data_IF_947081779481
#
_entry.id   IF_947081779481
#
_cell.length_a   1.000
_cell.length_b   1.000
_cell.length_c   1.000
_cell.angle_alpha   90.00
_cell.angle_beta   90.00
_cell.angle_gamma   90.00
#
_symmetry.space_group_name_H-M   'P 1'
#
loop_
_entity.id
_entity.type
_entity.pdbx_description
1 polymer ?
#
# COMPACT_ATOMS: atom_id res chain seq x y z
N UNK A 1 45.89 -9.44 -11.13
CA UNK A 1 46.05 -11.53 -10.80
C UNK A 1 47.09 -11.33 -9.61
N UNK A 2 47.99 -10.50 -9.05
CA UNK A 2 48.38 -10.59 -7.48
C UNK A 2 47.42 -10.76 -6.69
N UNK A 3 46.30 -9.89 -6.13
CA UNK A 3 45.13 -9.50 -6.06
C UNK A 3 44.54 -10.73 -5.60
N UNK A 4 44.07 -11.82 -6.56
CA UNK A 4 43.59 -13.12 -6.90
C UNK A 4 44.61 -13.85 -6.13
N UNK A 5 45.55 -14.09 -6.50
CA UNK A 5 46.65 -14.77 -5.80
C UNK A 5 46.25 -14.47 -3.85
N UNK A 6 46.60 -13.78 -4.13
CA UNK A 6 46.91 -13.57 -2.16
C UNK A 6 45.65 -14.00 -1.68
N UNK A 7 44.34 -13.30 -2.56
CA UNK A 7 42.80 -13.75 -1.93
C UNK A 7 42.84 -15.63 -1.77
N UNK A 8 43.56 -15.96 -3.32
CA UNK A 8 43.48 -17.59 -3.16
C UNK A 8 43.81 -17.93 -1.80
N UNK A 9 45.48 -17.55 -1.56
CA UNK A 9 46.15 -18.22 -1.18
C UNK A 9 45.39 -17.84 0.58
N UNK A 10 44.83 -16.64 0.87
CA UNK A 10 44.26 -16.45 2.25
C UNK A 10 43.14 -17.63 2.26
N UNK A 11 42.30 -17.69 1.40
CA UNK A 11 41.42 -18.43 1.73
C UNK A 11 41.44 -20.09 1.65
N UNK A 12 42.88 -20.14 1.11
CA UNK A 12 43.33 -21.74 1.27
C UNK A 12 43.89 -22.05 2.70
N UNK A 13 44.51 -20.97 3.53
CA UNK A 13 44.46 -20.95 5.10
C UNK A 13 43.45 -22.25 6.12
N UNK A 14 44.13 -22.88 6.14
CA UNK A 14 43.24 -23.79 7.23
C UNK A 14 42.65 -23.11 8.42
N UNK A 15 41.54 -23.34 9.38
CA UNK A 15 40.96 -22.70 10.13
C UNK A 15 41.68 -23.43 11.64
N UNK A 16 42.32 -22.65 12.43
CA UNK A 16 42.70 -23.10 13.90
C UNK A 16 41.64 -23.65 14.59
N UNK A 17 41.25 -24.64 14.41
CA UNK A 17 40.69 -25.03 15.52
C UNK A 17 40.53 -24.45 17.21
N UNK A 18 40.10 -23.94 17.68
CA UNK A 18 40.75 -23.53 19.26
C UNK A 18 39.66 -24.52 19.85
N UNK A 19 40.04 -25.29 21.09
CA UNK A 19 39.89 -26.36 21.51
C UNK A 19 38.39 -25.56 22.56
N UNK A 20 37.31 -25.55 22.18
CA UNK A 20 35.93 -25.81 22.81
C UNK A 20 36.29 -26.56 23.75
N UNK A 21 36.62 -25.33 24.92
CA UNK A 21 36.71 -25.20 26.69
C UNK A 21 35.01 -26.01 26.64
N UNK A 22 34.48 -26.99 26.84
CA UNK A 22 33.26 -27.30 27.54
C UNK A 22 32.48 -28.28 26.60
N UNK A 23 33.26 -29.11 26.38
CA UNK A 23 32.21 -30.20 26.45
C UNK A 23 32.33 -31.55 27.38
N UNK A 24 31.35 -31.67 28.53
CA UNK A 24 31.78 -32.53 29.22
C UNK A 24 31.49 -33.58 29.23
N UNK A 25 31.22 -34.37 27.86
CA UNK A 25 30.83 -35.38 27.15
C UNK A 25 31.61 -36.31 25.99
N UNK A 26 33.29 -35.87 26.14
CA UNK A 26 34.59 -36.28 25.49
C UNK A 26 34.24 -38.13 25.91
N UNK A 27 33.92 -38.50 25.79
CA UNK A 27 34.44 -40.30 25.66
C UNK A 27 35.96 -40.45 25.55
N UNK A 28 36.75 -40.39 26.53
CA UNK A 28 38.51 -40.45 26.63
C UNK A 28 39.02 -41.05 25.01
N UNK A 29 38.14 -42.28 24.97
CA UNK A 29 38.74 -43.09 23.82
C UNK A 29 38.00 -42.72 22.06
N UNK A 30 37.70 -41.75 21.56
CA UNK A 30 37.26 -41.30 20.35
C UNK A 30 37.65 -40.94 19.88
N UNK A 31 38.81 -40.60 19.14
CA UNK A 31 39.83 -39.24 18.42
C UNK A 31 38.89 -38.86 16.72
N UNK A 32 37.83 -38.23 16.81
CA UNK A 32 37.35 -37.99 15.98
C UNK A 32 38.66 -36.93 15.05
N UNK A 33 39.33 -37.74 14.21
CA UNK A 33 40.42 -36.87 13.20
C UNK A 33 39.03 -36.15 12.13
N UNK A 34 38.81 -35.29 12.69
CA UNK A 34 37.96 -33.99 11.78
C UNK A 34 38.96 -33.81 10.54
N UNK A 35 38.20 -33.69 9.08
CA UNK A 35 39.18 -33.03 8.06
C UNK A 35 39.42 -31.35 8.33
N UNK A 36 40.88 -31.04 8.47
CA UNK A 36 41.07 -29.58 8.59
C UNK A 36 40.33 -28.75 7.58
N UNK A 37 39.78 -28.16 8.15
CA UNK A 37 38.75 -27.15 7.31
C UNK A 37 39.32 -25.64 6.61
N UNK A 38 39.28 -25.34 5.62
CA UNK A 38 40.05 -23.98 5.53
C UNK A 38 38.78 -23.01 5.66
N UNK A 39 39.51 -21.60 5.39
CA UNK A 39 38.44 -20.52 5.43
C UNK A 39 37.38 -20.24 4.27
N UNK A 40 37.78 -21.08 3.15
CA UNK A 40 36.83 -21.04 1.84
C UNK A 40 35.75 -21.96 2.65
N UNK A 41 36.06 -23.59 3.12
CA UNK A 41 35.33 -23.78 3.48
C UNK A 41 33.95 -23.58 4.32
N UNK A 42 34.35 -23.14 5.48
CA UNK A 42 33.90 -22.25 6.47
C UNK A 42 32.85 -20.73 5.55
N UNK A 43 33.10 -20.05 4.94
CA UNK A 43 32.56 -19.42 4.55
C UNK A 43 31.66 -19.55 3.74
N UNK A 44 31.60 -20.80 2.24
CA UNK A 44 30.95 -21.40 1.45
C UNK A 44 29.58 -22.01 2.77
N UNK A 45 29.89 -22.68 3.85
CA UNK A 45 28.75 -23.23 4.44
C UNK A 45 28.38 -21.92 5.35
N UNK A 46 29.03 -20.80 5.62
CA UNK A 46 28.29 -19.60 5.93
C UNK A 46 26.96 -19.40 5.16
N UNK A 47 27.84 -19.06 3.93
CA UNK A 47 26.74 -18.52 2.82
C UNK A 47 25.43 -19.69 2.22
N UNK A 48 26.04 -20.88 2.88
CA UNK A 48 24.93 -21.58 2.46
C UNK A 48 23.40 -21.51 3.43
N UNK A 49 24.14 -21.15 5.00
CA UNK A 49 23.13 -21.56 5.74
C UNK A 49 22.08 -19.76 5.83
N UNK A 50 23.04 -19.12 5.32
CA UNK A 50 22.40 -17.09 4.85
C UNK A 50 21.33 -17.58 3.93
N UNK A 51 21.77 -18.03 2.84
CA UNK A 51 20.68 -19.03 1.64
C UNK A 51 19.64 -19.54 2.23
N UNK A 52 19.55 -21.02 2.79
CA UNK A 52 18.70 -21.29 3.60
C UNK A 52 17.65 -20.37 4.37
N UNK A 53 18.49 -19.86 5.31
CA UNK A 53 17.17 -18.66 6.39
C UNK A 53 16.91 -17.43 5.42
N UNK A 54 17.03 -17.05 3.92
CA UNK A 54 16.55 -16.03 3.46
C UNK A 54 15.44 -16.46 2.36
N UNK A 55 15.87 -17.79 1.53
CA UNK A 55 14.60 -18.80 1.62
C UNK A 55 13.50 -19.15 2.43
N UNK A 56 13.90 -19.44 3.30
CA UNK A 56 12.65 -19.81 4.31
C UNK A 56 11.82 -18.32 4.85
N UNK A 57 12.96 -17.59 4.74
CA UNK A 57 11.86 -15.92 5.31
C UNK A 57 10.73 -15.60 4.11
N UNK A 58 11.58 -15.90 2.73
CA UNK A 58 10.77 -15.29 1.81
C UNK A 58 9.60 -16.54 1.56
N UNK A 59 9.63 -17.54 1.62
CA UNK A 59 8.64 -18.97 1.47
C UNK A 59 7.19 -17.85 2.53
N UNK A 60 7.84 -17.64 3.50
CA UNK A 60 6.91 -17.46 4.82
C UNK A 60 6.35 -16.37 4.67
N UNK A 61 6.51 -15.16 4.10
CA UNK A 61 6.28 -14.13 3.70
C UNK A 61 5.28 -13.95 2.75
N UNK A 62 5.26 -15.32 1.44
CA UNK A 62 4.74 -15.62 0.23
C UNK A 62 3.94 -15.91 1.19
N UNK A 63 3.77 -17.00 1.72
CA UNK A 63 2.41 -17.72 2.26
C UNK A 63 1.63 -16.26 3.09
N UNK A 64 2.11 -15.46 3.92
CA UNK A 64 1.10 -14.70 4.79
C UNK A 64 0.38 -13.75 3.69
N UNK A 65 1.21 -12.79 2.66
CA UNK A 65 0.55 -12.32 1.32
C UNK A 65 -0.48 -12.95 0.56
N UNK A 66 -0.41 -14.61 0.69
CA UNK A 66 -1.38 -15.38 -0.45
C UNK A 66 -2.67 -15.54 0.93
N UNK A 67 -2.24 -15.54 1.93
CA UNK A 67 -3.54 -15.77 2.74
C UNK A 67 -4.53 -14.62 2.99
N UNK A 68 -3.42 -13.29 3.18
CA UNK A 68 -4.20 -12.01 3.32
C UNK A 68 -4.99 -11.88 2.37
N UNK A 69 -4.92 -11.95 0.96
CA UNK A 69 -5.17 -12.08 -0.13
C UNK A 69 -6.49 -12.79 -0.37
N UNK A 70 -6.13 -13.75 0.29
CA UNK A 70 -7.70 -15.32 0.11
C UNK A 70 -8.33 -14.54 1.08
N UNK A 71 -8.08 -14.40 2.42
CA UNK A 71 -8.99 -13.89 3.59
C UNK A 71 -10.40 -12.60 3.72
N UNK A 72 -9.40 -11.88 2.86
CA UNK A 72 -10.22 -10.51 3.08
C UNK A 72 -9.99 -9.63 1.57
N UNK A 73 -9.43 -9.98 0.49
CA UNK A 73 -9.19 -9.10 -0.53
C UNK A 73 -9.93 -9.88 -1.84
N UNK A 74 -10.24 -10.97 -1.97
CA UNK A 74 -10.62 -11.60 -3.01
C UNK A 74 -11.84 -11.52 -3.64
N UNK A 75 -12.70 -10.52 -2.90
CA UNK A 75 -13.86 -9.94 -3.03
C UNK A 75 -13.89 -8.72 -3.31
N UNK A 76 -12.53 -8.10 -3.02
CA UNK A 76 -12.35 -6.59 -3.21
C UNK A 76 -13.45 -5.20 -2.77
N UNK A 77 -13.79 -5.01 -4.08
CA UNK A 77 -14.97 -3.67 -3.58
C UNK A 77 -16.31 -4.37 -4.47
N UNK A 78 -15.86 -5.47 -5.17
CA UNK A 78 -17.01 -5.45 -6.01
C UNK A 78 -18.45 -6.04 -5.12
N UNK A 79 -18.50 -6.23 -4.03
CA UNK A 79 -19.51 -6.45 -3.24
C UNK A 79 -20.20 -5.07 -3.05
N UNK A 80 -19.57 -4.36 -3.11
CA UNK A 80 -20.57 -2.81 -3.43
C UNK A 80 -20.72 -1.80 -4.75
N UNK A 81 -20.48 -3.01 -5.31
CA UNK A 81 -20.39 -2.08 -6.81
C UNK A 81 -22.17 -2.07 -7.44
N UNK A 82 -23.34 -3.15 -6.16
CA UNK A 82 -23.93 -2.21 -6.85
C UNK A 82 -24.94 -1.35 -6.24
N UNK A 83 -23.77 -0.48 -5.23
CA UNK A 83 -24.33 0.14 -5.02
C UNK A 83 -24.43 1.79 -6.19
N UNK A 84 -23.12 1.32 -6.88
CA UNK A 84 -23.04 2.89 -8.11
C UNK A 84 -23.46 1.92 -9.21
N UNK A 85 -24.28 1.20 -9.32
CA UNK A 85 -25.13 0.41 -10.24
C UNK A 85 -26.00 1.20 -9.88
N UNK A 86 -26.88 1.01 -8.44
CA UNK A 86 -28.29 1.70 -8.76
C UNK A 86 -28.44 3.10 -9.31
N UNK A 87 -27.75 3.66 -8.72
CA UNK A 87 -27.30 5.29 -10.09
C UNK A 87 -27.45 5.13 -11.14
N UNK A 88 -26.75 4.28 -12.27
CA UNK A 88 -27.04 4.15 -13.57
C UNK A 88 -28.49 3.62 -14.14
N UNK A 89 -28.94 2.57 -12.79
CA UNK A 89 -30.51 2.42 -13.72
C UNK A 89 -31.85 2.98 -13.45
N UNK A 90 -31.35 4.15 -12.99
CA UNK A 90 -32.32 4.97 -13.21
C UNK A 90 -32.45 6.37 -14.53
N UNK A 91 -31.35 5.63 -15.22
CA UNK A 91 -31.19 6.43 -16.88
C UNK A 91 -31.83 5.32 -17.73
N UNK A 92 -32.35 4.28 -17.72
CA UNK A 92 -33.35 3.90 -18.63
C UNK A 92 -34.08 4.18 -19.39
N UNK A 93 -34.79 5.79 -18.73
CA UNK A 93 -35.47 6.61 -19.36
C UNK A 93 -34.41 8.02 -19.51
N UNK A 94 -33.84 7.69 -20.75
CA UNK A 94 -33.48 9.08 -21.88
C UNK A 94 -32.30 10.24 -21.39
N UNK A 95 -31.13 9.87 -20.24
CA UNK A 95 -30.63 10.80 -20.22
C UNK A 95 -29.34 10.56 -20.26
N UNK A 96 -28.30 10.85 -21.42
CA UNK A 96 -26.97 10.64 -21.30
C UNK A 96 -26.04 10.91 -20.24
N UNK A 97 -25.17 10.84 -20.08
CA UNK A 97 -24.58 11.47 -18.65
C UNK A 97 -23.94 12.87 -19.52
N UNK A 98 -23.47 12.44 -20.65
CA UNK A 98 -23.57 14.21 -21.36
C UNK A 98 -24.21 15.06 -20.99
N UNK A 99 -25.81 14.97 -20.61
CA UNK A 99 -26.61 15.60 -20.72
C UNK A 99 -27.24 16.35 -19.20
N UNK A 100 -26.86 14.96 -18.27
CA UNK A 100 -26.64 15.18 -16.61
C UNK A 100 -25.97 16.78 -16.91
N UNK A 101 -24.36 16.69 -16.98
CA UNK A 101 -23.55 17.29 -16.91
C UNK A 101 -23.82 19.02 -17.69
N UNK A 102 -24.66 18.85 -18.50
CA UNK A 102 -25.12 20.02 -19.40
C UNK A 102 -26.24 20.39 -18.42
N UNK A 103 -26.32 20.47 -17.57
CA UNK A 103 -27.44 21.11 -16.43
C UNK A 103 -27.70 22.66 -17.05
N UNK A 104 -28.51 23.54 -16.92
CA UNK A 104 -28.63 24.75 -17.51
C UNK A 104 -28.22 25.87 -16.90
N UNK A 105 -27.78 26.99 -17.43
CA UNK A 105 -26.95 27.88 -16.83
C UNK A 105 -27.87 28.55 -15.77
N UNK A 106 -29.16 28.38 -15.72
CA UNK A 106 -29.87 28.47 -13.99
C UNK A 106 -29.55 27.77 -13.46
N UNK A 107 -29.42 28.53 -11.77
CA UNK A 107 -29.51 27.69 -10.64
C UNK A 107 -30.82 27.20 -10.03
N UNK A 108 -31.32 26.06 -10.29
CA UNK A 108 -33.10 26.15 -9.59
C UNK A 108 -32.45 26.26 -7.93
N UNK A 109 -33.78 25.82 -7.07
CA UNK A 109 -32.99 26.77 -5.73
C UNK A 109 -32.91 25.46 -4.84
N UNK A 110 -33.64 24.28 -5.35
CA UNK A 110 -32.65 22.79 -5.39
C UNK A 110 -31.22 22.60 -5.54
N UNK A 111 -30.95 22.87 -6.77
CA UNK A 111 -29.10 23.07 -6.56
C UNK A 111 -28.67 23.79 -5.72
N UNK A 112 -29.47 25.23 -5.32
CA UNK A 112 -28.85 26.41 -4.74
C UNK A 112 -28.28 25.59 -3.22
N UNK A 113 -29.27 25.08 -2.57
CA UNK A 113 -29.31 24.24 -1.26
C UNK A 113 -28.43 23.07 -1.44
N UNK A 114 -28.41 22.52 -2.33
CA UNK A 114 -27.23 20.97 -2.36
C UNK A 114 -26.16 21.64 -2.24
N UNK A 115 -25.88 22.72 -3.20
CA UNK A 115 -24.48 22.89 -3.45
C UNK A 115 -24.19 23.88 -2.35
N UNK A 116 -25.06 24.76 -1.48
CA UNK A 116 -24.37 25.45 -0.33
C UNK A 116 -24.50 24.20 0.71
N UNK A 117 -25.01 23.35 0.74
CA UNK A 117 -24.64 22.08 2.03
C UNK A 117 -23.46 21.03 1.89
N UNK A 118 -23.45 21.30 0.29
CA UNK A 118 -21.79 20.24 0.10
C UNK A 118 -20.72 21.31 0.40
N UNK A 119 -21.07 22.86 0.15
CA UNK A 119 -19.61 23.41 0.23
C UNK A 119 -19.09 24.06 1.61
N UNK A 120 -20.27 23.87 2.33
CA UNK A 120 -20.36 23.76 4.27
C UNK A 120 -19.62 22.08 4.60
N UNK A 121 -19.84 21.05 3.97
CA UNK A 121 -19.69 19.54 4.28
C UNK A 121 -17.92 19.67 3.49
N UNK A 122 -17.77 19.94 2.60
CA UNK A 122 -16.57 19.56 1.74
C UNK A 122 -15.38 20.76 1.52
N UNK A 123 -16.02 21.62 2.12
CA UNK A 123 -15.21 23.37 1.81
C UNK A 123 -14.83 23.52 0.47
N UNK A 124 -13.74 23.43 -0.23
CA UNK A 124 -13.50 24.28 -1.50
C UNK A 124 -12.97 23.04 -2.38
N UNK A 125 -13.80 22.08 -2.25
CA UNK A 125 -13.60 20.85 -3.00
C UNK A 125 -14.24 20.91 -4.03
N UNK A 126 -14.42 21.29 -4.67
CA UNK A 126 -15.36 21.99 -6.02
C UNK A 126 -15.66 20.82 -6.73
N UNK A 127 -14.83 19.72 -7.06
CA UNK A 127 -15.17 18.76 -8.16
C UNK A 127 -15.85 17.73 -7.39
N UNK A 128 -15.73 17.50 -5.87
CA UNK A 128 -16.74 16.80 -5.02
C UNK A 128 -17.69 17.03 -4.88
N UNK A 129 -18.26 18.85 -4.69
CA UNK A 129 -19.37 18.91 -4.84
C UNK A 129 -20.62 19.06 -6.27
N UNK A 130 -19.73 18.91 -7.51
CA UNK A 130 -20.22 19.02 -8.69
C UNK A 130 -19.94 17.61 -9.15
N UNK A 131 -20.20 16.43 -8.41
CA UNK A 131 -19.97 15.38 -8.51
C UNK A 131 -21.33 14.81 -7.68
N UNK A 132 -21.44 15.40 -6.92
CA UNK A 132 -23.03 15.32 -5.91
C UNK A 132 -24.01 16.07 -6.39
N UNK A 133 -23.87 17.33 -7.25
CA UNK A 133 -25.04 18.08 -7.63
C UNK A 133 -25.25 17.67 -9.59
N UNK A 134 -24.15 16.81 -9.75
CA UNK A 134 -24.26 15.77 -11.01
C UNK A 134 -24.93 16.93 -12.43
N UNK A 135 -25.17 17.86 -12.15
CA UNK A 135 -26.08 19.21 -13.02
C UNK A 135 -25.40 20.47 -13.44
N UNK A 136 -24.05 20.59 -12.24
CA UNK A 136 -23.04 21.65 -13.04
C UNK A 136 -21.77 21.13 -12.49
N UNK A 137 -21.03 21.75 -13.27
CA UNK A 137 -19.55 21.54 -13.38
C UNK A 137 -18.73 22.08 -12.35
N UNK A 138 -17.84 21.56 -11.59
CA UNK A 138 -16.91 22.70 -10.79
C UNK A 138 -16.64 23.85 -10.75
N UNK A 139 -16.21 24.29 -12.12
CA UNK A 139 -16.32 26.28 -12.40
C UNK A 139 -17.27 26.51 -12.17
N UNK A 140 -18.91 26.62 -12.63
CA UNK A 140 -20.19 26.83 -12.09
C UNK A 140 -20.29 26.62 -10.36
N UNK A 141 -19.72 25.70 -9.80
CA UNK A 141 -19.45 25.74 -8.58
C UNK A 141 -19.20 26.60 -8.08
N UNK A 142 -17.44 26.91 -8.32
CA UNK A 142 -16.81 27.99 -7.64
C UNK A 142 -17.30 29.41 -8.26
N UNK A 143 -17.90 29.57 -9.32
CA UNK A 143 -18.61 31.09 -9.40
C UNK A 143 -19.88 30.98 -8.43
N UNK A 144 -20.19 30.13 -8.04
CA UNK A 144 -21.35 30.29 -7.11
C UNK A 144 -20.78 30.10 -5.46
N UNK A 145 -19.92 29.85 -4.96
CA UNK A 145 -18.93 30.03 -4.06
C UNK A 145 -18.54 31.37 -3.70
N UNK A 146 -17.77 31.73 -5.13
CA UNK A 146 -17.77 33.45 -4.74
C UNK A 146 -18.89 34.39 -4.63
N UNK A 147 -20.36 34.09 -5.05
CA UNK A 147 -21.23 35.23 -4.81
C UNK A 147 -21.75 34.58 -3.15
N UNK A 148 -21.74 33.25 -2.48
CA UNK A 148 -22.35 32.82 -1.76
C UNK A 148 -21.17 33.20 -0.32
N UNK A 149 -19.63 33.55 -0.81
CA UNK A 149 -18.57 33.42 0.34
C UNK A 149 -19.16 33.83 1.76
N UNK A 150 -19.55 34.93 1.42
CA UNK A 150 -20.18 35.47 3.12
C UNK A 150 -20.77 34.83 4.08
N UNK A 151 -21.30 34.45 3.06
CA UNK A 151 -22.75 33.44 4.23
C UNK A 151 -22.08 32.04 4.38
N UNK A 152 -21.69 31.21 3.64
CA UNK A 152 -20.99 30.07 4.01
C UNK A 152 -19.98 30.48 4.46
N UNK A 153 -19.01 31.22 4.88
CA UNK A 153 -17.81 31.50 5.55
C UNK A 153 -18.36 31.91 6.85
N UNK A 154 -19.45 32.48 7.18
CA UNK A 154 -20.13 33.09 8.30
C UNK A 154 -20.36 31.91 9.08
N UNK A 155 -21.60 30.77 8.40
CA UNK A 155 -22.10 29.41 8.62
C UNK A 155 -21.09 28.54 8.87
N UNK A 156 -19.87 28.84 8.60
CA UNK A 156 -18.60 27.79 8.93
C UNK A 156 -17.89 28.09 10.50
N UNK A 157 -17.56 29.94 10.59
CA UNK A 157 -17.53 29.96 11.29
C UNK A 157 -17.64 29.69 12.66
N UNK A 158 -19.09 29.58 12.85
CA UNK A 158 -20.22 29.52 13.70
C UNK A 158 -20.61 28.12 14.43
N UNK A 159 -20.56 27.19 13.37
CA UNK A 159 -20.38 26.08 13.52
C UNK A 159 -19.04 25.21 13.94
N UNK A 160 -17.84 25.95 14.52
CA UNK A 160 -16.72 25.62 15.46
C UNK A 160 -16.53 26.46 16.78
N UNK A 161 -17.57 27.20 17.13
CA UNK A 161 -17.30 28.06 18.95
C UNK A 161 -18.54 27.01 19.23
#
# INVERSE_FOLDING_TARGET
MIEIANDFAEMSKYVTEQPVEGDENASEDIEVVQAVKTKCSEETKAAMRELTRVRSRAIRLECTLKAQRAEGLMNGLDCYKYLTAKEDRKDEEGSSRRDRVRGGHTWTEEERIIAFHCLLRYGRDFDAVAEVLGTKTSDKVKSFYTDMKADIDRVSVSSCA
#
